data_IF_557751657208
#
_entry.id   IF_557751657208
#
_cell.length_a   1.000
_cell.length_b   1.000
_cell.length_c   1.000
_cell.angle_alpha   90.00
_cell.angle_beta   90.00
_cell.angle_gamma   90.00
#
_symmetry.space_group_name_H-M   'P 1'
#
loop_
_entity.id
_entity.type
_entity.pdbx_description
1 polymer ?
#
# COMPACT_ATOMS: atom_id res chain seq x y z
N UNK A 1 -20.56 13.57 2.12
CA UNK A 1 -19.98 14.49 2.07
C UNK A 1 -18.47 13.97 1.40
N UNK A 2 -18.28 14.79 -0.24
CA UNK A 2 -17.25 14.99 -0.58
C UNK A 2 -15.75 15.08 0.29
N UNK A 3 -15.33 14.04 0.68
CA UNK A 3 -14.07 14.19 1.13
C UNK A 3 -12.33 14.74 -0.04
N UNK A 4 -12.63 15.69 0.68
CA UNK A 4 -11.20 16.42 -0.28
C UNK A 4 -9.67 14.89 -0.05
N UNK A 5 -8.91 14.84 -0.79
CA UNK A 5 -7.90 14.01 -0.55
C UNK A 5 -7.02 14.52 -1.55
N UNK A 6 -5.67 14.99 -0.51
CA UNK A 6 -4.31 15.31 -1.51
C UNK A 6 -3.91 14.16 -2.45
N UNK A 7 -3.34 14.32 -3.51
CA UNK A 7 -2.88 13.22 -4.15
C UNK A 7 -1.44 13.26 -4.55
N UNK A 8 -0.65 12.51 -4.50
CA UNK A 8 0.77 12.40 -4.65
C UNK A 8 0.81 11.18 -6.45
N UNK A 9 1.07 12.11 -7.36
CA UNK A 9 0.90 11.33 -8.73
C UNK A 9 2.10 10.94 -8.91
N UNK A 10 2.54 9.35 -9.58
CA UNK A 10 3.51 8.37 -9.84
C UNK A 10 4.43 8.49 -8.66
N UNK A 11 3.52 7.82 -7.93
CA UNK A 11 4.40 7.73 -6.66
C UNK A 11 5.24 6.74 -6.07
N UNK A 12 5.29 5.92 -7.56
CA UNK A 12 6.47 4.30 -7.53
C UNK A 12 8.24 5.14 -8.29
N UNK A 13 8.03 6.51 -8.67
CA UNK A 13 9.39 7.14 -9.12
C UNK A 13 9.49 7.91 -7.53
N UNK A 14 9.17 7.84 -6.27
CA UNK A 14 9.69 8.71 -5.46
C UNK A 14 10.38 7.49 -4.39
N UNK A 15 11.46 7.87 -3.91
CA UNK A 15 12.02 7.00 -2.51
C UNK A 15 10.87 6.46 -1.63
N UNK A 16 10.72 5.54 -1.25
CA UNK A 16 9.76 5.19 -0.32
C UNK A 16 9.65 5.83 0.95
N UNK A 17 8.32 6.01 1.17
CA UNK A 17 8.58 6.99 2.51
C UNK A 17 7.46 6.56 3.07
N UNK A 18 7.50 6.52 4.94
CA UNK A 18 6.83 5.69 5.92
C UNK A 18 5.74 6.68 5.93
N UNK A 19 4.27 6.37 6.35
CA UNK A 19 2.98 6.57 6.92
C UNK A 19 2.29 6.63 8.16
N UNK A 20 1.64 6.79 8.88
CA UNK A 20 0.78 6.54 9.80
C UNK A 20 -0.62 7.36 9.29
N UNK A 21 -1.32 6.10 9.84
CA UNK A 21 -3.00 6.18 9.49
C UNK A 21 -3.31 6.49 10.95
N UNK A 22 -3.73 7.97 11.25
CA UNK A 22 -4.49 7.98 12.41
C UNK A 22 -5.74 7.49 12.38
N UNK A 23 -6.34 7.21 13.93
CA UNK A 23 -7.77 6.35 14.45
C UNK A 23 -8.21 7.59 15.49
N UNK A 24 -9.28 7.63 15.44
CA UNK A 24 -10.35 8.34 16.32
C UNK A 24 -10.77 6.80 17.81
N UNK A 25 -10.56 5.60 17.48
CA UNK A 25 -10.05 4.63 18.48
C UNK A 25 -8.63 4.44 18.81
N UNK A 26 -8.28 3.15 19.15
CA UNK A 26 -7.34 2.34 19.62
C UNK A 26 -6.09 2.03 18.21
N UNK A 27 -6.88 1.87 17.07
CA UNK A 27 -5.89 1.54 16.32
C UNK A 27 -4.77 2.42 15.66
N UNK A 28 -3.30 1.37 15.77
CA UNK A 28 -2.13 1.61 14.97
C UNK A 28 -2.31 1.18 13.52
N UNK A 29 -1.54 2.19 12.72
CA UNK A 29 -1.21 1.42 11.20
C UNK A 29 -0.04 2.62 10.79
N UNK A 30 1.24 1.33 10.10
CA UNK A 30 2.04 2.21 9.47
C UNK A 30 2.39 1.02 8.49
N UNK A 31 2.41 2.22 7.26
CA UNK A 31 3.04 1.52 5.80
C UNK A 31 3.70 2.47 5.11
N UNK A 32 4.15 1.47 4.06
CA UNK A 32 5.39 2.48 3.36
C UNK A 32 4.48 2.87 2.20
N UNK A 33 4.69 3.64 1.47
CA UNK A 33 4.35 4.34 0.33
C UNK A 33 4.76 3.18 -0.54
N UNK A 34 5.20 2.15 -0.57
CA UNK A 34 5.20 0.69 -1.20
C UNK A 34 3.70 0.12 -0.51
N UNK A 35 3.39 0.16 -0.03
CA UNK A 35 1.89 -0.55 0.05
C UNK A 35 1.61 -1.95 1.38
N UNK A 36 3.12 -1.77 1.89
CA UNK A 36 3.66 -2.84 2.99
C UNK A 36 3.14 -2.28 4.19
N UNK A 37 2.72 -3.27 5.24
CA UNK A 37 2.50 -2.27 6.39
C UNK A 37 2.25 -3.24 7.73
N UNK A 38 2.24 -2.62 8.89
CA UNK A 38 2.06 -3.24 9.97
C UNK A 38 0.78 -2.50 10.51
N UNK A 39 -0.31 -3.02 11.32
CA UNK A 39 -1.59 -2.29 12.00
C UNK A 39 -1.69 -3.25 13.02
N UNK A 40 -2.14 -2.73 13.78
CA UNK A 40 -2.93 -3.24 14.76
C UNK A 40 -3.59 -2.52 15.62
N UNK A 41 -4.23 -2.84 17.17
CA UNK A 41 -4.79 -2.17 17.76
C UNK A 41 -4.27 -1.95 19.65
N UNK A 42 -4.17 -1.06 20.21
CA UNK A 42 -3.80 -0.64 21.54
C UNK A 42 -2.36 -0.67 21.73
N UNK A 43 -1.80 -2.14 21.63
CA UNK A 43 -0.14 -2.19 21.61
C UNK A 43 0.19 -3.51 20.34
N UNK A 44 1.39 -3.49 20.54
CA UNK A 44 2.29 -4.60 19.49
C UNK A 44 1.83 -6.02 19.87
N UNK A 45 1.59 -6.21 21.17
CA UNK A 45 1.12 -7.92 20.59
C UNK A 45 -0.17 -7.97 20.58
N UNK A 46 -0.86 -7.25 19.56
CA UNK A 46 -2.27 -7.41 19.24
C UNK A 46 -2.19 -6.55 17.81
N UNK A 47 -1.03 -6.94 17.00
CA UNK A 47 -0.72 -6.61 15.83
C UNK A 47 -1.19 -8.12 14.96
N UNK A 48 -2.49 -7.08 13.74
CA UNK A 48 -3.12 -7.66 12.87
C UNK A 48 -1.61 -8.22 11.98
N UNK A 49 -0.90 -7.76 11.61
CA UNK A 49 -0.11 -7.72 10.98
C UNK A 49 1.59 -7.69 11.29
N UNK A 50 2.91 -8.12 11.26
CA UNK A 50 4.04 -8.54 11.63
C UNK A 50 4.34 -7.50 12.42
N UNK A 51 4.70 -7.26 13.74
CA UNK A 51 5.10 -5.78 14.03
C UNK A 51 6.90 -5.78 13.60
N UNK A 52 7.17 -4.94 12.87
CA UNK A 52 8.42 -4.52 12.06
C UNK A 52 9.04 -2.92 12.08
N UNK A 53 10.23 -3.04 11.90
CA UNK A 53 10.67 -1.81 11.59
C UNK A 53 10.66 -1.07 10.39
N UNK A 54 10.82 0.25 9.99
CA UNK A 54 10.76 1.08 9.16
C UNK A 54 11.33 0.72 7.79
N UNK A 55 12.75 0.50 8.21
CA UNK A 55 13.19 -0.44 7.13
C UNK A 55 13.39 -1.55 6.41
N UNK A 56 12.18 -2.22 7.12
CA UNK A 56 11.98 -3.78 7.03
C UNK A 56 10.10 -3.34 6.02
N UNK A 57 9.64 -2.69 6.50
CA UNK A 57 8.50 -2.52 5.76
C UNK A 57 8.74 -1.66 4.46
N UNK A 58 9.53 -0.69 4.21
CA UNK A 58 10.42 -0.70 2.97
C UNK A 58 10.74 -1.40 2.10
N UNK A 59 11.65 -2.02 2.73
CA UNK A 59 12.53 -3.14 2.21
C UNK A 59 11.12 -4.43 1.27
N UNK A 60 10.54 -4.50 2.40
CA UNK A 60 9.57 -6.30 2.29
C UNK A 60 7.75 -5.32 1.45
N UNK A 61 8.46 -4.39 0.15
CA UNK A 61 6.90 -3.63 -0.19
C UNK A 61 6.16 -5.29 -0.55
N UNK A 62 6.12 -6.21 -0.26
CA UNK A 62 5.31 -7.54 -1.03
C UNK A 62 5.04 -8.37 0.12
N UNK A 63 5.89 -8.29 1.29
CA UNK A 63 5.88 -9.27 2.08
C UNK A 63 4.69 -9.43 3.14
N UNK A 64 4.02 -8.27 3.32
CA UNK A 64 2.94 -8.16 4.23
C UNK A 64 2.15 -7.05 3.67
N UNK A 65 0.80 -7.26 3.59
CA UNK A 65 0.01 -6.24 2.36
C UNK A 65 -0.72 -6.82 1.62
N UNK A 66 -2.03 -5.71 0.74
CA UNK A 66 -2.61 -6.02 0.02
C UNK A 66 -2.05 -6.94 -1.39
N UNK A 67 -2.76 -8.12 -1.54
CA UNK A 67 -1.98 -8.39 -2.77
C UNK A 67 -3.24 -8.81 -4.05
N UNK A 68 -2.79 -8.06 -5.22
CA UNK A 68 -3.97 -8.23 -6.04
C UNK A 68 -3.66 -8.70 -7.38
N UNK A 69 -4.19 -9.94 -8.13
CA UNK A 69 -4.08 -10.31 -9.07
C UNK A 69 -5.41 -10.72 -10.05
N UNK A 70 -5.16 -10.12 -11.24
CA UNK A 70 -6.31 -10.37 -12.32
C UNK A 70 -6.03 -11.04 -13.40
N UNK A 71 -6.70 -11.58 -14.07
CA UNK A 71 -6.67 -12.61 -14.74
C UNK A 71 -7.80 -12.02 -16.09
N UNK A 72 -7.14 -11.67 -17.28
CA UNK A 72 -8.52 -10.97 -18.40
C UNK A 72 -8.21 -11.95 -19.23
N UNK A 73 -8.68 -12.26 -20.18
CA UNK A 73 -8.83 -13.33 -21.54
C UNK A 73 -9.15 -12.10 -22.54
N UNK A 74 -8.28 -12.06 -23.39
CA UNK A 74 -8.10 -11.27 -24.57
C UNK A 74 -8.10 -11.45 -25.77
N UNK A 75 -8.50 -12.05 -27.12
CA UNK A 75 -8.00 -12.34 -28.50
C UNK A 75 -7.45 -13.49 -28.48
N UNK A 76 -8.38 -14.54 -27.15
CA UNK A 76 -7.25 -15.92 -26.79
C UNK A 76 -6.14 -16.19 -26.36
N UNK A 77 -5.68 -14.79 -25.83
CA UNK A 77 -4.74 -14.29 -24.96
C UNK A 77 -5.25 -14.25 -23.71
N UNK A 78 -4.26 -15.03 -22.55
CA UNK A 78 -4.69 -14.99 -21.24
C UNK A 78 -3.59 -14.20 -20.57
N UNK A 79 -3.70 -12.80 -20.27
CA UNK A 79 -3.19 -11.76 -19.52
C UNK A 79 -3.03 -11.59 -18.10
N UNK A 80 -2.10 -11.35 -17.41
CA UNK A 80 -2.06 -11.23 -15.85
C UNK A 80 -1.81 -10.08 -15.28
N UNK A 81 -2.01 -9.36 -14.62
CA UNK A 81 -1.82 -8.14 -14.38
C UNK A 81 -2.33 -7.92 -12.35
N UNK A 82 -0.83 -7.85 -12.37
CA UNK A 82 -0.74 -7.37 -10.57
C UNK A 82 -0.27 -6.15 -10.02
N UNK A 83 -1.36 -5.45 -10.23
CA UNK A 83 -0.87 -3.67 -9.67
C UNK A 83 -0.17 -3.51 -8.37
N UNK A 84 0.93 -2.63 -8.17
CA UNK A 84 1.67 -2.87 -7.04
C UNK A 84 2.78 -3.92 -6.98
N UNK A 85 2.66 -4.93 -7.67
CA UNK A 85 3.55 -5.81 -7.49
C UNK A 85 5.21 -5.42 -8.17
N UNK A 86 6.15 -5.75 -7.51
CA UNK A 86 7.41 -5.41 -8.32
C UNK A 86 7.96 -6.11 -9.47
N UNK A 87 7.08 -7.30 -9.81
CA UNK A 87 7.21 -7.68 -10.98
C UNK A 87 6.78 -6.83 -12.24
N UNK A 88 8.45 -7.10 -13.42
CA UNK A 88 7.85 -5.82 -14.55
C UNK A 88 6.64 -6.32 -14.90
N UNK A 89 6.00 -6.12 -15.12
CA UNK A 89 4.49 -6.05 -16.25
C UNK A 89 4.72 -5.15 -17.00
N UNK A 90 4.38 -5.69 -18.51
CA UNK A 90 5.00 -5.04 -19.80
C UNK A 90 3.62 -4.17 -19.95
N UNK A 91 3.01 -3.09 -18.88
CA UNK A 91 1.72 -2.37 -18.76
C UNK A 91 2.23 -1.13 -18.39
N UNK A 92 1.99 0.44 -19.00
CA UNK A 92 1.96 1.51 -19.11
C UNK A 92 1.05 1.60 -17.92
N UNK A 93 1.76 2.24 -16.42
CA UNK A 93 0.42 1.82 -15.68
C UNK A 93 1.23 3.23 -15.04
N UNK A 94 0.26 4.21 -14.25
CA UNK A 94 0.62 5.55 -13.42
C UNK A 94 -0.03 5.40 -11.98
N UNK A 95 0.82 5.23 -11.10
CA UNK A 95 0.54 4.57 -9.71
C UNK A 95 0.33 5.99 -8.71
N UNK A 96 -0.86 5.94 -8.14
CA UNK A 96 -1.23 7.25 -7.63
C UNK A 96 -1.71 7.06 -5.80
N UNK A 97 -0.74 7.97 -4.95
CA UNK A 97 -1.10 7.88 -3.73
C UNK A 97 -2.19 9.05 -3.13
N UNK A 98 -3.44 8.60 -2.05
CA UNK A 98 -4.25 9.38 -1.58
C UNK A 98 -4.05 9.32 -0.66
N UNK A 99 -4.05 10.41 0.46
CA UNK A 99 -4.66 10.45 2.08
C UNK A 99 -5.70 11.89 1.87
N UNK A 100 -6.35 11.43 3.21
CA UNK A 100 -7.44 12.91 3.34
C UNK A 100 -6.71 14.09 4.51
N UNK A 101 -7.02 14.80 4.57
CA UNK A 101 -6.57 16.17 5.35
C UNK A 101 -6.66 15.60 6.80
N UNK A 102 -7.71 14.64 7.46
CA UNK A 102 -7.49 14.30 8.79
C UNK A 102 -6.32 13.06 9.01
N UNK A 103 -6.27 12.21 8.07
CA UNK A 103 -5.03 11.32 7.55
C UNK A 103 -5.76 10.08 8.59
N UNK A 104 -6.89 10.04 8.22
CA UNK A 104 -7.52 8.60 8.55
C UNK A 104 -8.14 7.60 7.38
#
# INVERSE_FOLDING_TARGET
MDRSLYKIANVNRMDPFLMTITSGEDHWMYLSSTGCLTAGRKKAEYALFPYVTDDLLHRNAHFTGPVTVIRIMENNKNLVWRPFSRYEESYETEQNLYKNSLGN
#
